data_IF_454966721038
#
_entry.id   IF_454966721038
#
_cell.length_a   1.000
_cell.length_b   1.000
_cell.length_c   1.000
_cell.angle_alpha   90.00
_cell.angle_beta   90.00
_cell.angle_gamma   90.00
#
_symmetry.space_group_name_H-M   'P 1'
#
loop_
_entity.id
_entity.type
_entity.pdbx_description
1 polymer ?
#
# COMPACT_ATOMS: atom_id res chain seq x y z
N UNK A 1 17.83 13.88 -1.50
CA UNK A 1 16.29 14.59 -1.79
C UNK A 1 15.69 12.82 -1.83
N UNK A 2 14.70 12.51 -0.99
CA UNK A 2 13.51 11.28 -0.53
C UNK A 2 12.92 10.60 -1.85
N UNK A 3 13.27 9.92 -2.70
CA UNK A 3 12.32 9.33 -3.47
C UNK A 3 11.68 8.07 -3.20
N UNK A 4 10.22 7.96 -2.59
CA UNK A 4 9.42 6.62 -1.99
C UNK A 4 8.68 5.93 -3.45
N UNK A 5 9.83 4.58 -3.13
CA UNK A 5 8.84 3.58 -4.73
C UNK A 5 7.85 2.74 -3.77
N UNK A 6 6.55 2.52 -4.12
CA UNK A 6 5.44 1.87 -3.68
C UNK A 6 5.20 0.77 -4.21
N UNK A 7 6.23 -0.60 -5.04
CA UNK A 7 6.00 -0.99 -6.19
C UNK A 7 5.66 -2.23 -5.58
N UNK A 8 4.49 -2.72 -6.36
CA UNK A 8 3.51 -3.54 -5.73
C UNK A 8 3.97 -5.00 -6.77
N UNK A 9 4.56 -4.76 -7.25
CA UNK A 9 5.70 -6.07 -8.13
C UNK A 9 5.83 -7.06 -6.88
N UNK A 10 4.69 -8.30 -7.30
CA UNK A 10 5.12 -9.60 -6.24
C UNK A 10 6.28 -9.75 -6.22
N UNK A 11 7.55 -9.75 -5.32
CA UNK A 11 8.58 -10.15 -5.34
C UNK A 11 8.06 -11.73 -4.69
N UNK A 12 7.12 -12.13 -4.19
CA UNK A 12 6.42 -13.60 -3.99
C UNK A 12 5.88 -13.78 -5.06
N UNK A 13 5.74 -13.42 -6.25
CA UNK A 13 5.17 -14.19 -7.15
C UNK A 13 5.86 -15.66 -7.85
N UNK A 14 6.70 -16.29 -7.33
CA UNK A 14 7.74 -17.41 -8.05
C UNK A 14 7.05 -18.24 -6.86
N UNK A 15 7.20 -17.85 -5.63
CA UNK A 15 6.95 -18.31 -4.42
C UNK A 15 5.15 -18.95 -4.00
N UNK A 16 4.30 -17.80 -4.31
CA UNK A 16 2.99 -17.67 -4.62
C UNK A 16 2.69 -19.05 -5.50
N UNK A 17 3.13 -18.83 -7.03
CA UNK A 17 3.08 -20.08 -7.92
C UNK A 17 3.79 -21.42 -7.38
N UNK A 18 4.13 -22.11 -6.73
CA UNK A 18 5.41 -22.65 -6.34
C UNK A 18 4.17 -23.06 -4.83
N UNK A 19 4.01 -22.23 -4.23
CA UNK A 19 2.76 -22.61 -3.18
C UNK A 19 1.29 -23.40 -3.73
N UNK A 20 0.98 -22.71 -4.75
CA UNK A 20 -0.09 -22.89 -4.86
C UNK A 20 -0.10 -24.23 -6.13
N UNK A 21 1.56 -24.78 -6.97
CA UNK A 21 1.53 -26.40 -7.27
C UNK A 21 1.33 -27.21 -6.14
N UNK A 22 2.17 -26.93 -4.89
CA UNK A 22 2.02 -27.23 -3.40
C UNK A 22 0.89 -27.54 -3.33
N UNK A 23 0.47 -26.74 -2.86
CA UNK A 23 -1.27 -26.79 -2.67
C UNK A 23 -2.28 -28.24 -3.53
N UNK A 24 -1.73 -27.69 -4.29
CA UNK A 24 -2.53 -28.58 -5.62
C UNK A 24 -2.00 -30.10 -5.29
N UNK A 25 -0.90 -30.60 -4.85
CA UNK A 25 -0.18 -32.11 -4.60
C UNK A 25 -0.27 -32.38 -3.48
N UNK A 26 -1.23 -31.34 -2.42
CA UNK A 26 -1.73 -31.86 -1.10
C UNK A 26 -0.42 -31.66 -0.28
N UNK A 27 0.50 -31.05 -0.50
CA UNK A 27 1.97 -31.31 0.38
C UNK A 27 1.33 -29.64 1.12
N UNK A 28 0.87 -28.92 0.81
CA UNK A 28 0.49 -27.49 1.71
C UNK A 28 -0.87 -27.91 2.11
N UNK A 29 -0.69 -27.67 3.93
CA UNK A 29 -1.76 -27.86 4.88
C UNK A 29 -2.71 -27.02 4.85
N UNK A 30 -4.20 -27.21 5.58
CA UNK A 30 -4.83 -26.01 6.31
C UNK A 30 -3.97 -25.12 7.24
N UNK A 31 -2.86 -25.81 7.96
CA UNK A 31 -2.14 -25.27 8.96
C UNK A 31 -0.83 -24.75 8.26
N UNK A 32 -0.70 -24.61 7.35
CA UNK A 32 0.52 -23.55 6.24
C UNK A 32 0.05 -22.28 6.10
N UNK A 33 1.00 -21.38 7.18
CA UNK A 33 -0.01 -19.80 7.23
C UNK A 33 0.33 -19.56 5.29
N UNK A 34 -0.56 -18.69 5.34
CA UNK A 34 -0.71 -18.20 3.51
C UNK A 34 0.47 -17.29 3.35
N UNK A 35 1.16 -16.88 1.92
CA UNK A 35 2.02 -16.46 1.65
C UNK A 35 1.59 -14.29 1.77
N UNK A 36 2.87 -13.69 2.21
CA UNK A 36 2.20 -12.47 2.33
C UNK A 36 1.64 -11.79 1.03
N UNK A 37 0.79 -10.49 1.57
CA UNK A 37 0.24 -10.06 0.18
C UNK A 37 0.26 -8.82 0.30
N UNK A 38 0.84 -8.13 -1.14
CA UNK A 38 1.03 -7.04 -1.06
C UNK A 38 0.44 -5.72 -1.83
N UNK A 39 0.10 -5.09 -1.75
CA UNK A 39 -0.78 -3.60 -2.79
C UNK A 39 0.25 -2.89 -2.46
N UNK A 40 0.14 -1.76 -3.50
CA UNK A 40 0.57 -0.57 -3.50
C UNK A 40 -0.88 0.34 -4.42
N UNK A 41 -0.88 1.59 -3.65
CA UNK A 41 -2.07 2.37 -4.09
C UNK A 41 -1.95 4.18 -3.90
N UNK A 42 -2.20 4.40 -5.22
CA UNK A 42 -1.62 6.15 -5.42
C UNK A 42 -2.81 7.18 -5.44
N UNK A 43 -2.70 8.33 -5.39
CA UNK A 43 -3.37 9.64 -5.66
C UNK A 43 -2.74 10.92 -5.90
N UNK A 44 -3.55 11.46 -6.45
CA UNK A 44 -2.99 13.24 -6.82
C UNK A 44 -3.82 14.20 -5.97
N UNK A 45 -5.02 13.81 -5.79
CA UNK A 45 -5.82 14.24 -5.21
C UNK A 45 -5.69 15.39 -3.52
N UNK A 46 -5.88 16.76 -3.70
CA UNK A 46 -5.57 17.90 -3.10
C UNK A 46 -5.80 17.59 -1.80
N UNK A 47 -7.09 17.68 -1.59
CA UNK A 47 -7.72 17.00 -0.48
C UNK A 47 -7.34 15.42 -0.13
N UNK A 48 -7.21 15.60 1.12
CA UNK A 48 -6.34 14.08 2.08
C UNK A 48 -7.21 13.52 1.97
N UNK A 49 -8.22 13.18 2.62
CA UNK A 49 -9.23 12.38 2.65
C UNK A 49 -9.73 11.91 1.33
N UNK A 50 -9.86 12.42 0.69
CA UNK A 50 -10.07 12.26 -1.03
C UNK A 50 -8.77 10.99 -1.57
N UNK A 51 -7.69 12.01 -1.51
CA UNK A 51 -6.21 11.46 -1.50
C UNK A 51 -6.01 9.98 -0.59
N UNK A 52 -6.75 9.76 0.60
CA UNK A 52 -6.27 8.33 1.08
C UNK A 52 -7.44 7.50 0.75
N UNK A 53 -8.78 7.83 0.76
CA UNK A 53 -10.14 6.80 -0.04
C UNK A 53 -9.69 6.38 -1.59
N UNK A 54 -9.07 7.40 -2.43
CA UNK A 54 -8.93 6.79 -3.55
C UNK A 54 -7.75 6.10 -3.67
N UNK A 55 -6.55 6.22 -2.89
CA UNK A 55 -5.14 5.38 -2.92
C UNK A 55 -5.52 3.78 -2.19
N UNK A 56 -6.75 3.81 -0.65
CA UNK A 56 -6.93 2.76 -0.61
C UNK A 56 -8.13 1.80 -1.20
N UNK A 57 -9.13 2.47 -1.73
CA UNK A 57 -9.97 2.03 -3.08
C UNK A 57 -9.04 1.39 -4.06
N UNK A 58 -7.91 1.61 -4.29
CA UNK A 58 -6.64 0.85 -5.59
C UNK A 58 -6.29 -0.33 -4.75
N UNK A 59 -5.96 -0.33 -3.66
CA UNK A 59 -5.61 -1.84 -3.22
C UNK A 59 -6.05 -2.76 -3.12
N UNK A 60 -5.34 -3.92 -4.19
CA UNK A 60 -5.80 -5.26 -4.22
C UNK A 60 -5.11 -6.78 -3.59
N UNK A 61 -5.41 -6.67 -2.36
CA UNK A 61 -4.84 -7.40 -1.21
C UNK A 61 -5.68 -9.15 -1.49
N UNK A 62 -7.02 -9.28 -2.18
CA UNK A 62 -7.22 -10.66 -2.65
C UNK A 62 -8.30 -10.64 -1.65
N UNK A 63 -8.98 -9.95 -0.97
CA UNK A 63 -10.12 -10.00 0.00
C UNK A 63 -9.53 -9.88 1.58
N UNK A 64 -8.16 -10.09 1.60
CA UNK A 64 -7.12 -9.96 2.80
C UNK A 64 -7.37 -8.77 3.52
N UNK A 65 -7.70 -8.50 4.76
CA UNK A 65 -7.42 -7.37 5.09
C UNK A 65 -5.36 -6.79 5.81
N UNK A 66 -5.54 -5.83 5.63
CA UNK A 66 -4.27 -5.31 6.22
C UNK A 66 -3.55 -5.44 6.81
N UNK A 67 -2.41 -5.92 7.73
CA UNK A 67 -1.73 -6.43 8.73
C UNK A 67 -0.85 -5.07 8.88
N UNK A 68 -0.47 -4.03 8.04
CA UNK A 68 0.40 -3.18 8.15
C UNK A 68 0.01 -2.18 6.76
N UNK A 69 0.08 -0.87 7.42
CA UNK A 69 0.11 0.11 6.17
C UNK A 69 0.96 0.84 6.43
N UNK A 70 1.72 1.19 5.52
CA UNK A 70 2.89 2.11 4.64
C UNK A 70 1.91 3.54 4.29
N UNK A 71 1.80 4.77 4.65
CA UNK A 71 1.88 5.63 3.73
C UNK A 71 2.72 6.75 3.51
N UNK A 72 2.84 7.11 2.33
CA UNK A 72 3.81 8.10 1.78
C UNK A 72 3.26 9.32 1.19
N UNK A 73 3.70 10.45 1.55
CA UNK A 73 2.81 11.87 1.52
C UNK A 73 3.49 12.38 0.69
N UNK A 74 3.60 13.45 0.22
CA UNK A 74 3.70 14.62 -0.44
C UNK A 74 3.70 15.77 1.00
N UNK A 75 4.44 16.48 1.46
CA UNK A 75 4.53 17.48 2.40
C UNK A 75 3.51 18.62 2.06
N UNK A 76 3.17 18.59 1.38
CA UNK A 76 1.34 19.39 0.76
C UNK A 76 0.16 18.58 1.76
N UNK A 77 0.68 17.47 1.94
CA UNK A 77 -0.50 16.91 3.07
C UNK A 77 -0.18 16.96 4.52
N UNK A 78 -1.42 17.53 5.20
CA UNK A 78 -1.14 17.13 7.02
C UNK A 78 -0.98 16.27 7.51
N UNK A 79 0.20 16.06 8.25
CA UNK A 79 0.52 14.40 9.05
C UNK A 79 -0.40 14.31 9.78
N UNK A 80 -1.30 15.08 10.15
CA UNK A 80 -2.12 14.74 11.52
C UNK A 80 -3.91 13.96 10.87
N UNK A 81 -4.12 14.74 9.59
CA UNK A 81 -5.43 14.52 8.82
C UNK A 81 -4.95 13.22 8.14
N UNK A 82 -3.32 12.91 7.38
CA UNK A 82 -3.39 11.66 7.01
C UNK A 82 -3.39 10.46 8.41
N UNK A 83 -2.62 10.42 9.26
CA UNK A 83 -3.12 9.62 10.67
C UNK A 83 -4.30 8.94 10.77
N UNK A 84 -4.82 9.87 10.80
CA UNK A 84 -6.30 10.12 11.45
C UNK A 84 -7.25 9.56 10.40
N UNK A 85 -7.11 9.78 9.04
CA UNK A 85 -8.05 9.21 7.70
C UNK A 85 -7.75 7.72 8.01
N UNK A 86 -6.38 7.78 7.85
CA UNK A 86 -6.11 6.08 7.79
C UNK A 86 -6.76 5.06 9.27
N UNK A 87 -6.51 5.61 10.40
CA UNK A 87 -6.89 5.41 11.49
C UNK A 87 -8.54 4.57 11.46
N UNK A 88 -9.32 5.56 10.65
CA UNK A 88 -10.84 5.82 10.21
C UNK A 88 -10.56 4.61 8.83
N UNK A 89 -9.65 4.70 8.07
CA UNK A 89 -10.04 3.73 6.87
C UNK A 89 -9.80 1.46 7.49
N UNK A 90 -8.66 2.02 8.30
CA UNK A 90 -7.60 0.59 8.69
C UNK A 90 -7.92 0.44 10.51
N UNK A 91 -9.03 0.86 10.83
CA UNK A 91 -9.30 0.36 12.41
C UNK A 91 -8.25 -0.71 12.47
N UNK A 92 -7.40 -0.44 13.85
CA UNK A 92 -6.38 -1.67 14.50
C UNK A 92 -5.20 -1.61 13.62
N UNK A 93 -4.91 -1.36 12.51
CA UNK A 93 -3.96 -1.71 11.51
C UNK A 93 -2.62 -0.79 11.99
N UNK A 94 -1.25 -1.06 12.35
CA UNK A 94 -0.53 -0.31 12.65
C UNK A 94 -0.44 0.15 11.20
N UNK A 95 0.23 1.87 11.27
CA UNK A 95 0.43 2.89 10.18
C UNK A 95 2.07 3.56 10.15
N UNK A 96 2.69 2.92 9.70
CA UNK A 96 4.50 3.97 9.27
C UNK A 96 4.10 4.82 8.06
N UNK A 97 4.39 5.61 8.82
CA UNK A 97 3.92 7.11 7.40
C UNK A 97 5.48 8.14 7.61
N UNK A 98 5.92 8.05 6.02
CA UNK A 98 6.57 9.07 5.61
C UNK A 98 6.50 10.35 4.76
N UNK A 99 6.77 11.56 5.22
CA UNK A 99 7.00 12.68 4.27
C UNK A 99 7.48 12.62 2.65
N UNK A 100 7.42 13.11 2.35
CA UNK A 100 8.53 13.65 0.68
C UNK A 100 7.91 14.86 0.32
N UNK A 101 9.05 15.44 -0.15
CA UNK A 101 8.60 17.24 -1.07
C UNK A 101 8.48 16.99 -2.33
N UNK A 102 8.95 15.81 -2.58
CA UNK A 102 8.58 15.67 -4.41
C UNK A 102 7.93 15.00 -5.33
N UNK A 103 7.31 13.81 -4.25
CA UNK A 103 6.10 12.78 -4.81
C UNK A 103 6.46 11.68 -4.36
N UNK A 104 5.76 10.56 -4.92
CA UNK A 104 5.83 9.15 -4.57
C UNK A 104 5.64 8.31 -5.83
N UNK A 105 6.56 7.60 -6.10
CA UNK A 105 6.58 5.92 -6.82
C UNK A 105 5.49 4.93 -6.65
N UNK A 106 4.14 4.53 -7.10
CA UNK A 106 4.04 3.58 -6.87
C UNK A 106 3.31 2.78 -8.42
N UNK A 107 3.73 1.62 -8.12
CA UNK A 107 3.43 0.57 -9.35
C UNK A 107 4.05 0.74 -10.85
N UNK A 108 5.35 1.40 -10.79
CA UNK A 108 6.00 1.89 -11.37
C UNK A 108 5.82 2.86 -12.13
N UNK A 109 4.32 3.97 -11.55
CA UNK A 109 4.28 4.88 -11.89
C UNK A 109 4.41 6.19 -11.28
N UNK A 110 5.45 7.43 -11.12
CA UNK A 110 5.82 8.78 -10.70
C UNK A 110 4.38 9.27 -10.43
N UNK A 111 4.16 9.65 -9.39
CA UNK A 111 2.89 10.81 -8.50
C UNK A 111 3.40 11.81 -8.32
N UNK A 112 3.51 12.57 -8.72
CA UNK A 112 3.67 14.33 -8.67
C UNK A 112 2.76 15.10 -9.67
N UNK A 113 2.58 16.16 -8.78
CA UNK A 113 1.86 17.31 -9.91
C UNK A 113 2.66 18.41 -9.63
N UNK A 114 2.00 19.65 -10.61
CA UNK A 114 2.92 20.92 -10.36
C UNK A 114 2.78 21.67 -9.21
N UNK A 115 1.67 21.03 -7.95
CA UNK A 115 1.67 21.14 -6.72
C UNK A 115 1.89 20.12 -6.01
N UNK A 116 2.81 19.50 -6.18
CA UNK A 116 3.30 18.55 -5.79
C UNK A 116 2.60 18.04 -4.33
N UNK A 117 1.63 17.11 -5.42
CA UNK A 117 0.36 16.69 -4.16
C UNK A 117 0.22 15.25 -4.63
N UNK A 118 0.58 14.43 -4.07
CA UNK A 118 1.11 12.98 -3.79
C UNK A 118 0.58 12.10 -2.64
N UNK A 119 -0.11 11.29 -2.65
CA UNK A 119 0.04 9.98 -1.28
C UNK A 119 -0.03 8.62 -2.26
N UNK A 120 0.39 7.90 -1.49
CA UNK A 120 0.99 6.56 -1.42
C UNK A 120 0.19 5.92 -0.11
N UNK A 121 -0.25 4.61 -0.69
CA UNK A 121 -0.36 3.49 0.63
C UNK A 121 0.07 2.54 -0.28
N UNK A 122 1.34 1.67 0.43
CA UNK A 122 1.90 0.36 0.43
C UNK A 122 1.07 -0.83 2.00
N UNK A 123 0.15 -1.59 1.34
CA UNK A 123 -0.59 -2.39 2.42
C UNK A 123 -0.10 -4.06 1.99
N UNK A 124 0.32 -4.29 3.27
CA UNK A 124 0.63 -5.53 3.44
C UNK A 124 -0.66 -6.60 4.53
N UNK A 125 -0.67 -8.32 3.98
CA UNK A 125 -1.74 -8.57 4.73
C UNK A 125 -1.28 -10.21 4.75
#
# INVERSE_FOLDING_TARGET
>A
ELLLVLDEKDVFAPVHRAVGMLKGLGVVTPGTPDLPRIAAGASYKADTQKALDSAHSSLRLGGAAPSLVIAAYTCTHDKNKVFEGLRKLCPDVPVVGVSSCRGVVANGRWYSSSKSRALGLLAIS
#
